data_IF_329748105402
#
_entry.id   IF_329748105402
#
_cell.length_a   1.000
_cell.length_b   1.000
_cell.length_c   1.000
_cell.angle_alpha   90.00
_cell.angle_beta   90.00
_cell.angle_gamma   90.00
#
_symmetry.space_group_name_H-M   'P 1'
#
loop_
_entity.id
_entity.type
_entity.pdbx_description
1 polymer ?
#
# COMPACT_ATOMS: atom_id res chain seq x y z
N UNK A 1 -43.22 22.61 45.92
CA UNK A 1 -41.66 21.89 45.68
C UNK A 1 -42.01 21.05 44.05
N UNK A 2 -41.55 21.58 42.66
CA UNK A 2 -41.78 21.19 41.49
C UNK A 2 -40.46 20.17 41.41
N UNK A 3 -40.61 18.93 40.90
CA UNK A 3 -39.97 18.13 40.34
C UNK A 3 -39.19 18.31 38.79
N UNK A 4 -37.71 18.75 39.00
CA UNK A 4 -37.56 19.60 37.45
C UNK A 4 -37.39 18.04 37.04
N UNK A 5 -37.41 18.49 35.35
CA UNK A 5 -37.40 17.57 34.33
C UNK A 5 -36.22 16.88 34.12
N UNK A 6 -36.20 15.44 33.50
CA UNK A 6 -35.01 14.89 33.29
C UNK A 6 -34.51 15.11 31.86
N UNK A 7 -33.15 16.48 31.90
CA UNK A 7 -31.90 16.53 30.92
C UNK A 7 -31.56 14.77 31.10
N UNK A 8 -30.80 14.91 29.72
CA UNK A 8 -30.18 13.47 29.18
C UNK A 8 -30.73 12.93 28.54
N UNK A 9 -30.92 12.96 27.16
CA UNK A 9 -31.25 11.92 26.29
C UNK A 9 -29.59 11.19 25.85
N UNK A 10 -28.79 10.17 26.51
CA UNK A 10 -27.95 10.24 25.81
C UNK A 10 -27.83 10.02 24.30
N UNK A 11 -26.94 10.13 23.23
CA UNK A 11 -27.00 9.79 21.84
C UNK A 11 -25.92 8.30 21.64
N UNK A 12 -26.49 7.45 22.65
CA UNK A 12 -26.55 6.18 22.65
C UNK A 12 -27.01 4.89 21.77
N UNK A 13 -28.46 5.73 21.30
CA UNK A 13 -29.31 4.88 20.96
C UNK A 13 -29.34 4.26 19.38
N UNK A 14 -28.98 5.13 18.69
CA UNK A 14 -29.31 5.20 17.09
C UNK A 14 -28.35 3.93 16.57
N UNK A 15 -26.96 3.45 17.14
CA UNK A 15 -26.19 2.90 16.37
C UNK A 15 -26.09 1.21 16.70
N UNK A 16 -26.81 1.46 18.41
CA UNK A 16 -27.42 0.21 18.78
C UNK A 16 -28.52 -0.17 17.99
N UNK A 17 -29.38 0.46 17.97
CA UNK A 17 -30.52 0.33 17.48
C UNK A 17 -30.44 -0.57 15.77
N UNK A 18 -29.91 0.36 15.08
CA UNK A 18 -29.36 0.07 13.70
C UNK A 18 -28.27 -1.28 13.33
N UNK A 19 -27.25 -1.37 14.75
CA UNK A 19 -26.81 -2.73 14.62
C UNK A 19 -27.64 -3.82 15.17
N UNK A 20 -28.16 -3.79 15.62
CA UNK A 20 -29.25 -5.03 16.29
C UNK A 20 -30.30 -5.43 15.48
N UNK A 21 -30.92 -4.30 14.41
CA UNK A 21 -32.21 -4.73 13.47
C UNK A 21 -31.09 -5.34 12.11
N UNK A 22 -29.93 -5.05 11.69
CA UNK A 22 -29.25 -5.51 10.81
C UNK A 22 -28.46 -6.89 10.95
N UNK A 23 -28.36 -7.22 12.32
CA UNK A 23 -28.26 -8.47 13.40
C UNK A 23 -28.94 -9.69 12.62
N UNK A 24 -31.22 -8.83 13.55
CA UNK A 24 -31.92 -9.24 13.25
C UNK A 24 -32.22 -10.29 11.96
N UNK A 25 -31.91 -8.97 11.03
CA UNK A 25 -32.09 -9.36 9.57
C UNK A 25 -31.30 -10.02 8.72
N UNK A 26 -29.87 -10.39 8.60
CA UNK A 26 -28.86 -11.29 8.52
C UNK A 26 -28.54 -12.11 9.06
N UNK A 27 -28.59 -12.50 10.48
CA UNK A 27 -27.47 -13.25 11.22
C UNK A 27 -26.29 -12.79 11.52
N UNK A 28 -25.70 -13.03 13.20
CA UNK A 28 -24.74 -12.79 13.18
C UNK A 28 -23.54 -13.10 12.64
N UNK A 29 -23.37 -14.10 12.17
CA UNK A 29 -22.74 -15.26 11.42
C UNK A 29 -22.34 -14.71 9.64
N UNK A 30 -23.76 -14.61 8.88
CA UNK A 30 -23.67 -14.12 7.57
C UNK A 30 -22.45 -12.60 8.20
N UNK A 31 -22.56 -11.34 8.80
CA UNK A 31 -22.29 -10.17 8.70
C UNK A 31 -20.63 -10.21 8.83
N UNK A 32 -20.06 -11.44 9.86
CA UNK A 32 -19.05 -11.77 10.07
C UNK A 32 -18.32 -12.29 8.45
N UNK A 33 -18.65 -13.05 8.31
CA UNK A 33 -18.34 -13.68 6.90
C UNK A 33 -18.46 -12.74 6.04
N UNK A 34 -19.23 -11.69 6.04
CA UNK A 34 -19.12 -10.40 4.70
C UNK A 34 -17.91 -9.49 5.12
N UNK A 35 -18.10 -9.21 6.27
CA UNK A 35 -16.41 -8.58 6.78
C UNK A 35 -15.25 -9.21 6.62
N UNK A 36 -15.37 -10.39 6.40
CA UNK A 36 -13.89 -11.42 6.29
C UNK A 36 -14.11 -11.38 4.90
N UNK A 37 -15.05 -11.08 3.90
CA UNK A 37 -14.99 -11.31 2.31
C UNK A 37 -14.17 -9.31 1.88
N UNK A 38 -14.90 -8.93 2.80
CA UNK A 38 -14.22 -7.25 2.34
C UNK A 38 -13.08 -7.13 3.11
N UNK A 39 -12.63 -7.56 4.10
CA UNK A 39 -11.29 -7.41 4.80
C UNK A 39 -9.97 -8.15 3.62
N UNK A 40 -10.68 -9.60 2.92
CA UNK A 40 -9.53 -9.86 1.68
C UNK A 40 -9.58 -9.20 1.00
N UNK A 41 -10.65 -8.55 0.10
CA UNK A 41 -10.88 -7.97 -0.92
C UNK A 41 -9.72 -6.25 -0.65
N UNK A 42 -10.32 -5.79 0.78
CA UNK A 42 -9.45 -4.20 0.60
C UNK A 42 -7.78 -5.55 1.14
N UNK A 43 -7.68 -6.20 1.41
CA UNK A 43 -6.19 -6.56 1.63
C UNK A 43 -5.42 -7.19 0.09
N UNK A 44 -6.24 -7.39 -1.09
CA UNK A 44 -5.71 -7.27 -1.90
C UNK A 44 -5.67 -5.51 -3.16
N UNK A 45 -6.39 -5.12 -2.03
CA UNK A 45 -6.24 -3.74 -3.17
C UNK A 45 -5.21 -2.89 -2.70
N UNK A 46 -4.89 -3.21 -1.76
CA UNK A 46 -3.80 -2.56 -1.47
C UNK A 46 -2.16 -2.46 -2.16
N UNK A 47 -1.86 -3.36 -2.85
CA UNK A 47 -1.33 -2.83 -4.02
C UNK A 47 -1.67 -2.44 -5.32
N UNK A 48 -2.85 -2.40 -5.58
CA UNK A 48 -3.63 -2.27 -6.50
C UNK A 48 -4.15 -0.67 -7.09
N UNK A 49 -4.24 0.10 -5.72
CA UNK A 49 -4.60 1.46 -5.73
C UNK A 49 -4.57 2.20 -4.57
N UNK A 50 -4.72 3.54 -4.45
CA UNK A 50 -4.74 4.30 -3.36
C UNK A 50 -5.81 3.87 -2.32
N UNK A 51 -5.85 5.16 -1.26
CA UNK A 51 -6.40 4.86 0.11
C UNK A 51 -7.95 5.21 -0.74
N UNK A 52 -7.95 6.05 -1.57
CA UNK A 52 -9.87 5.85 -2.03
C UNK A 52 -10.58 4.63 -2.85
N UNK A 53 -9.46 3.83 -3.58
CA UNK A 53 -9.72 2.93 -4.83
C UNK A 53 -10.33 1.46 -3.42
N UNK A 54 -9.08 1.86 -2.06
CA UNK A 54 -9.48 0.38 -1.07
C UNK A 54 -10.52 0.64 -0.21
N UNK A 55 -10.91 2.03 -0.31
CA UNK A 55 -12.12 2.62 0.66
C UNK A 55 -13.39 1.74 -0.09
N UNK A 56 -13.30 1.91 -1.75
CA UNK A 56 -14.26 1.35 -2.90
C UNK A 56 -14.37 -0.13 -2.66
N UNK A 57 -13.21 -0.50 -2.48
CA UNK A 57 -13.46 -1.68 -2.98
C UNK A 57 -13.85 -2.34 -1.40
N UNK A 58 -13.86 -1.96 -0.06
CA UNK A 58 -14.59 -2.23 0.91
C UNK A 58 -16.08 -2.00 0.85
N UNK A 59 -16.49 -0.89 0.58
CA UNK A 59 -17.62 -0.82 0.02
C UNK A 59 -18.33 -1.44 -0.92
N UNK A 60 -17.58 -1.87 -2.42
CA UNK A 60 -18.15 -2.63 -2.83
C UNK A 60 -18.27 -4.46 -2.62
N UNK A 61 -17.28 -4.96 -1.44
CA UNK A 61 -17.25 -6.18 -1.03
C UNK A 61 -18.48 -6.23 -0.42
N UNK A 62 -18.49 -5.14 0.68
CA UNK A 62 -20.11 -5.32 1.53
C UNK A 62 -21.10 -5.23 0.87
N UNK A 63 -21.27 -4.20 0.31
CA UNK A 63 -22.59 -3.14 -0.50
C UNK A 63 -23.35 -4.65 -1.53
N UNK A 64 -22.22 -5.31 -2.52
CA UNK A 64 -22.86 -6.16 -3.40
C UNK A 64 -23.06 -7.30 -3.11
N UNK A 65 -22.65 -7.85 -2.00
CA UNK A 65 -23.45 -9.24 -1.53
C UNK A 65 -24.23 -8.60 -0.49
N UNK A 66 -24.58 -7.63 0.16
CA UNK A 66 -25.80 -7.12 0.98
C UNK A 66 -26.67 -6.99 0.56
N UNK A 67 -26.96 -6.64 -0.99
CA UNK A 67 -28.00 -6.88 -1.81
C UNK A 67 -28.55 -7.90 -1.75
N UNK A 68 -27.93 -8.52 -2.61
CA UNK A 68 -27.78 -10.12 -2.64
C UNK A 68 -28.42 -10.70 -1.58
N UNK A 69 -28.72 -10.49 -0.58
CA UNK A 69 -29.19 -10.93 0.73
C UNK A 69 -30.18 -10.28 1.37
N UNK A 70 -30.72 -8.92 0.51
CA UNK A 70 -31.52 -8.17 0.73
C UNK A 70 -33.02 -8.97 -0.17
N UNK A 71 -32.71 -9.21 -1.61
CA UNK A 71 -33.34 -9.62 -2.36
C UNK A 71 -34.23 -11.00 -1.67
N UNK A 72 -35.60 -11.07 -1.60
CA UNK A 72 -36.58 -12.08 -1.52
C UNK A 72 -35.70 -13.20 -2.43
N UNK A 73 -36.13 -14.33 -1.33
CA UNK A 73 -35.69 -15.42 -2.43
C UNK A 73 -36.35 -16.26 -3.67
N UNK A 74 -37.61 -15.78 -3.69
CA UNK A 74 -38.43 -15.65 -4.87
C UNK A 74 -38.21 -14.55 -6.18
N UNK A 75 -36.96 -13.98 -5.80
CA UNK A 75 -36.81 -13.33 -6.76
C UNK A 75 -35.76 -13.49 -7.52
N UNK A 76 -36.05 -13.11 -9.31
CA UNK A 76 -35.94 -13.60 -10.26
C UNK A 76 -34.07 -13.61 -10.87
N UNK A 77 -33.64 -12.48 -10.06
CA UNK A 77 -32.09 -12.35 -9.29
C UNK A 77 -31.30 -13.98 -8.92
N UNK A 78 -31.97 -14.01 -8.27
CA UNK A 78 -31.80 -15.54 -7.35
C UNK A 78 -31.50 -17.37 -8.60
N UNK A 79 -32.89 -16.70 -9.74
CA UNK A 79 -33.10 -17.48 -10.69
C UNK A 79 -32.51 -17.27 -11.70
N UNK A 80 -31.85 -16.17 -12.10
CA UNK A 80 -31.05 -16.14 -13.54
C UNK A 80 -29.92 -17.22 -13.37
N UNK A 81 -30.00 -17.89 -14.35
CA UNK A 81 -28.95 -18.95 -14.61
C UNK A 81 -27.04 -18.20 -14.68
N UNK A 82 -26.14 -18.71 -13.77
CA UNK A 82 -24.99 -18.00 -13.23
C UNK A 82 -24.45 -17.41 -14.57
N UNK A 83 -24.67 -17.88 -15.89
CA UNK A 83 -24.23 -16.98 -17.37
C UNK A 83 -24.48 -15.79 -17.14
N UNK A 84 -26.21 -15.42 -16.82
CA UNK A 84 -26.42 -14.17 -16.95
C UNK A 84 -26.33 -13.36 -15.98
N UNK A 85 -25.84 -13.84 -14.68
CA UNK A 85 -25.37 -13.25 -13.86
C UNK A 85 -24.51 -12.76 -13.82
N UNK A 86 -23.18 -13.14 -14.10
CA UNK A 86 -21.92 -12.83 -14.69
C UNK A 86 -21.81 -12.13 -15.58
N UNK A 87 -22.68 -12.37 -16.54
CA UNK A 87 -22.49 -10.75 -17.76
C UNK A 87 -22.70 -9.64 -17.14
N UNK A 88 -24.25 -9.47 -16.40
CA UNK A 88 -24.64 -8.71 -15.79
C UNK A 88 -23.27 -7.86 -14.57
N UNK A 89 -22.90 -8.68 -14.51
CA UNK A 89 -21.60 -8.19 -12.98
C UNK A 89 -20.15 -7.73 -13.90
N UNK A 90 -19.99 -8.23 -15.05
CA UNK A 90 -18.93 -7.75 -16.13
C UNK A 90 -19.48 -6.69 -16.57
N UNK A 91 -20.74 -6.30 -17.14
CA UNK A 91 -21.16 -5.40 -17.95
C UNK A 91 -21.00 -3.83 -16.58
N UNK A 92 -21.40 -4.42 -15.54
CA UNK A 92 -21.58 -3.05 -13.84
C UNK A 92 -19.64 -2.78 -13.94
N UNK A 93 -19.22 -4.02 -14.21
CA UNK A 93 -17.94 -3.60 -13.65
C UNK A 93 -17.15 -2.84 -15.33
N UNK A 94 -17.29 -3.48 -16.02
CA UNK A 94 -17.40 -2.74 -17.25
C UNK A 94 -17.11 -0.92 -17.38
N UNK A 95 -18.57 -0.84 -17.10
CA UNK A 95 -19.33 0.44 -17.23
C UNK A 95 -18.69 1.39 -16.04
N UNK A 96 -18.52 0.49 -14.73
CA UNK A 96 -17.74 1.51 -13.75
C UNK A 96 -15.79 2.08 -13.96
N UNK A 97 -15.47 1.03 -15.14
CA UNK A 97 -13.82 1.19 -14.72
C UNK A 97 -13.76 1.68 -16.35
N UNK A 98 -15.07 1.84 -17.18
CA UNK A 98 -14.96 3.01 -18.86
C UNK A 98 -15.23 4.18 -17.65
N UNK A 99 -16.28 5.05 -16.65
CA UNK A 99 -16.38 5.57 -15.90
C UNK A 99 -15.44 6.31 -15.08
N UNK A 100 -14.23 5.32 -14.66
CA UNK A 100 -13.12 5.80 -13.83
C UNK A 100 -11.68 6.09 -14.66
N UNK A 101 -11.84 5.22 -16.13
CA UNK A 101 -10.99 5.91 -17.01
C UNK A 101 -11.30 7.19 -17.39
N UNK A 102 -12.55 7.63 -17.71
CA UNK A 102 -13.13 8.77 -17.96
C UNK A 102 -12.32 9.94 -16.81
N UNK A 103 -12.75 9.24 -15.59
CA UNK A 103 -12.20 10.52 -15.01
C UNK A 103 -10.91 11.03 -13.91
N UNK A 104 -9.88 9.46 -14.53
CA UNK A 104 -8.60 9.41 -14.42
C UNK A 104 -7.66 10.89 -15.66
N UNK A 105 -8.25 10.51 -16.54
CA UNK A 105 -7.70 10.60 -18.04
C UNK A 105 -8.35 11.94 -18.94
N UNK A 106 -9.60 11.52 -18.63
CA UNK A 106 -10.35 12.71 -19.29
C UNK A 106 -9.67 14.16 -19.33
N UNK A 107 -8.65 14.66 -20.05
CA UNK A 107 -8.62 16.17 -20.36
C UNK A 107 -9.41 16.71 -20.59
N UNK A 108 -10.47 16.84 -21.32
CA UNK A 108 -12.14 17.86 -21.86
C UNK A 108 -12.82 17.61 -20.53
N UNK A 109 -13.01 16.46 -19.91
CA UNK A 109 -13.65 16.34 -19.04
C UNK A 109 -13.46 16.61 -17.73
N UNK A 110 -12.03 16.81 -17.20
CA UNK A 110 -11.09 17.50 -16.47
C UNK A 110 -11.38 18.61 -16.42
N UNK A 111 -11.00 19.53 -17.21
CA UNK A 111 -10.98 21.00 -17.95
C UNK A 111 -12.56 21.81 -17.45
N UNK A 112 -13.44 20.86 -17.44
CA UNK A 112 -15.28 21.11 -17.46
C UNK A 112 -15.78 20.97 -16.08
N UNK A 113 -14.77 19.88 -15.18
CA UNK A 113 -15.54 19.39 -13.76
C UNK A 113 -14.49 19.94 -12.86
N UNK A 114 -13.28 20.35 -13.61
CA UNK A 114 -12.50 21.28 -12.17
C UNK A 114 -12.68 22.73 -12.33
N UNK A 115 -13.33 22.98 -12.96
CA UNK A 115 -14.15 24.77 -12.79
C UNK A 115 -15.29 24.34 -12.28
N UNK A 116 -15.81 23.24 -11.43
CA UNK A 116 -16.82 22.93 -10.53
C UNK A 116 -16.40 23.51 -8.86
N UNK A 117 -16.86 23.90 -8.00
CA UNK A 117 -16.35 24.48 -6.55
C UNK A 117 -15.65 23.32 -5.84
N UNK A 118 -16.10 22.14 -6.21
CA UNK A 118 -15.83 20.87 -5.83
C UNK A 118 -14.82 20.83 -6.16
N UNK A 119 -14.07 20.90 -7.16
CA UNK A 119 -12.35 20.29 -7.72
C UNK A 119 -11.51 20.92 -7.43
N UNK A 120 -11.58 22.62 -7.43
CA UNK A 120 -11.23 23.47 -7.33
C UNK A 120 -9.86 23.60 -6.62
N UNK A 121 -9.99 22.91 -5.48
CA UNK A 121 -9.37 22.81 -4.38
C UNK A 121 -7.97 21.63 -4.02
N UNK A 122 -8.32 20.66 -4.95
CA UNK A 122 -7.34 19.83 -4.95
C UNK A 122 -7.39 19.06 -6.52
N UNK A 123 -6.03 19.00 -6.98
CA UNK A 123 -5.98 18.34 -8.41
C UNK A 123 -6.02 16.90 -8.18
N UNK A 124 -6.40 16.22 -7.22
CA UNK A 124 -6.18 14.66 -7.31
C UNK A 124 -7.49 13.77 -7.02
N UNK A 125 -8.51 15.12 -6.84
CA UNK A 125 -9.92 14.99 -6.55
C UNK A 125 -10.52 13.92 -8.10
N UNK A 126 -10.76 14.36 -8.88
CA UNK A 126 -11.23 13.67 -9.75
C UNK A 126 -10.75 12.07 -9.94
N UNK A 127 -8.78 12.10 -9.81
CA UNK A 127 -8.37 10.75 -9.81
C UNK A 127 -8.97 9.96 -8.90
N UNK A 128 -8.80 10.56 -7.18
CA UNK A 128 -9.59 9.60 -6.42
C UNK A 128 -10.47 9.16 -6.59
N UNK A 129 -11.60 10.38 -7.44
CA UNK A 129 -13.35 9.48 -7.48
C UNK A 129 -13.67 8.03 -8.10
N UNK A 130 -11.84 8.30 -9.65
CA UNK A 130 -12.11 7.51 -10.25
C UNK A 130 -11.68 5.83 -9.61
N UNK A 131 -10.80 6.56 -9.38
CA UNK A 131 -10.04 5.08 -7.81
C UNK A 131 -10.97 4.28 -7.60
N UNK A 132 -11.98 5.66 -6.62
CA UNK A 132 -12.73 4.97 -5.76
C UNK A 132 -13.81 3.88 -6.55
N UNK A 133 -14.73 4.83 -7.71
CA UNK A 133 -15.28 3.97 -8.65
C UNK A 133 -14.60 2.70 -9.26
N UNK A 134 -13.44 2.48 -9.75
CA UNK A 134 -13.33 1.41 -10.20
C UNK A 134 -12.89 0.44 -9.38
N UNK A 135 -12.45 0.70 -8.03
CA UNK A 135 -12.40 -0.38 -6.33
C UNK A 135 -13.56 -1.03 -5.87
N UNK A 136 -14.52 -0.10 -6.40
CA UNK A 136 -16.17 -0.38 -5.63
C UNK A 136 -16.46 -1.18 -6.77
N UNK A 137 -16.80 -1.13 -8.17
CA UNK A 137 -17.60 -1.26 -8.75
C UNK A 137 -16.70 -2.71 -9.17
N UNK A 138 -15.26 -3.02 -9.47
CA UNK A 138 -14.86 -4.20 -9.49
C UNK A 138 -14.96 -5.37 -8.29
N UNK A 139 -15.04 -4.44 -7.10
CA UNK A 139 -15.39 -5.63 -6.10
C UNK A 139 -16.82 -5.58 -5.74
N UNK A 140 -17.28 -4.83 -5.86
CA UNK A 140 -18.86 -5.61 -6.18
C UNK A 140 -19.19 -6.27 -6.78
N UNK A 141 -18.59 -6.48 -8.32
CA UNK A 141 -19.18 -7.46 -9.18
C UNK A 141 -18.01 -8.37 -8.86
N UNK A 142 -17.17 -8.98 -8.43
CA UNK A 142 -16.49 -10.38 -7.70
C UNK A 142 -17.11 -10.69 -6.72
N UNK A 143 -16.89 -9.68 -5.53
CA UNK A 143 -17.59 -10.48 -4.27
C UNK A 143 -18.95 -10.91 -4.40
N UNK A 144 -19.76 -9.91 -5.20
CA UNK A 144 -21.19 -10.53 -5.63
C UNK A 144 -21.09 -11.58 -6.34
N UNK A 145 -20.51 -11.60 -7.32
CA UNK A 145 -20.52 -13.20 -7.92
C UNK A 145 -20.35 -14.47 -7.27
N UNK A 146 -19.14 -13.84 -6.42
CA UNK A 146 -18.99 -15.03 -5.55
C UNK A 146 -19.90 -15.25 -4.67
N UNK A 147 -20.35 -14.63 -4.05
CA UNK A 147 -21.86 -14.72 -2.57
C UNK A 147 -23.23 -15.39 -3.22
N UNK A 148 -23.18 -14.71 -4.29
CA UNK A 148 -24.25 -15.40 -5.42
C UNK A 148 -23.54 -16.97 -5.82
N UNK A 149 -22.88 -17.30 -6.07
CA UNK A 149 -22.56 -18.78 -6.36
C UNK A 149 -22.54 -19.56 -4.71
N UNK A 150 -22.02 -18.70 -3.31
CA UNK A 150 -21.89 -19.05 -2.16
C UNK A 150 -23.20 -20.04 -1.90
N UNK A 151 -24.75 -19.16 -2.43
CA UNK A 151 -25.64 -19.15 -1.76
C UNK A 151 -26.56 -20.60 -2.86
N UNK A 152 -25.48 -20.92 -3.93
CA UNK A 152 -26.23 -22.08 -4.66
C UNK A 152 -25.80 -23.68 -4.10
N UNK A 153 -24.68 -23.29 -3.89
CA UNK A 153 -24.13 -24.28 -3.44
C UNK A 153 -22.86 -25.13 -2.49
N UNK A 154 -21.96 -25.66 -2.32
CA UNK A 154 -20.79 -25.74 -1.22
C UNK A 154 -19.63 -25.45 -2.26
N UNK A 155 -19.58 -25.70 -3.39
CA UNK A 155 -18.62 -25.23 -4.03
C UNK A 155 -18.02 -23.77 -4.02
N UNK A 156 -19.40 -22.79 -4.44
CA UNK A 156 -19.53 -21.28 -4.15
C UNK A 156 -18.68 -20.71 -3.13
N UNK A 157 -19.10 -21.80 -2.30
CA UNK A 157 -18.92 -21.60 -0.31
C UNK A 157 -17.10 -21.94 -0.46
N UNK A 158 -16.81 -22.95 -1.13
CA UNK A 158 -15.67 -23.01 -0.77
C UNK A 158 -14.87 -21.72 -2.11
N UNK A 159 -15.21 -21.79 -2.66
CA UNK A 159 -14.57 -20.42 -3.48
C UNK A 159 -14.29 -19.07 -2.39
N UNK A 160 -15.33 -18.62 -1.92
CA UNK A 160 -15.27 -17.52 -0.84
C UNK A 160 -14.38 -17.63 0.22
N UNK A 161 -14.09 -19.36 0.43
CA UNK A 161 -13.18 -19.42 1.75
C UNK A 161 -11.43 -19.13 0.67
N UNK A 162 -11.62 -19.71 -0.24
CA UNK A 162 -10.31 -19.84 -1.05
C UNK A 162 -9.38 -18.67 -1.49
N UNK A 163 -10.78 -17.19 -1.60
CA UNK A 163 -10.63 -15.79 -2.22
C UNK A 163 -9.53 -15.48 -0.45
N UNK A 164 -10.49 -15.55 0.52
CA UNK A 164 -10.22 -15.21 1.86
C UNK A 164 -8.53 -15.64 1.66
N UNK A 165 -8.38 -16.74 2.03
CA UNK A 165 -6.88 -17.47 1.88
C UNK A 165 -6.14 -16.80 1.18
N UNK A 166 -6.43 -17.03 -0.17
CA UNK A 166 -5.90 -16.58 -1.11
C UNK A 166 -5.40 -15.16 -1.36
N UNK A 167 -6.23 -14.09 -0.80
CA UNK A 167 -5.68 -12.85 -0.37
C UNK A 167 -4.79 -12.45 0.47
N UNK A 168 -4.94 -13.37 2.06
CA UNK A 168 -4.02 -13.44 3.07
C UNK A 168 -2.58 -13.62 2.41
N UNK A 169 -2.59 -15.13 2.00
CA UNK A 169 -1.54 -15.97 1.35
C UNK A 169 -0.82 -14.60 0.18
N UNK A 170 -1.78 -14.29 -0.26
CA UNK A 170 -0.97 -12.94 -1.66
C UNK A 170 -0.37 -12.01 -0.53
N UNK A 171 -0.91 -11.22 0.20
CA UNK A 171 -0.73 -10.12 0.72
C UNK A 171 0.78 -10.35 1.77
N UNK A 172 0.82 -11.82 2.92
CA UNK A 172 2.03 -12.16 3.03
C UNK A 172 2.91 -12.69 2.64
N UNK A 173 2.54 -13.26 1.36
CA UNK A 173 3.64 -13.73 0.92
C UNK A 173 4.48 -12.75 0.01
N UNK A 174 3.92 -11.30 -0.26
CA UNK A 174 4.91 -10.37 -0.78
C UNK A 174 6.41 -10.26 0.15
N UNK A 175 6.05 -11.33 1.12
CA UNK A 175 8.11 -11.61 1.70
C UNK A 175 8.86 -12.03 0.49
N UNK A 176 8.04 -12.63 -0.94
CA UNK A 176 8.88 -13.19 -1.82
C UNK A 176 10.28 -12.47 -2.33
N UNK A 177 11.21 -13.01 -2.12
CA UNK A 177 12.35 -13.29 -2.23
C UNK A 177 12.95 -12.40 -1.10
N UNK A 178 13.02 -12.76 0.34
CA UNK A 178 13.27 -12.60 1.39
C UNK A 178 13.48 -11.05 1.66
N UNK A 179 12.26 -10.33 1.35
CA UNK A 179 12.07 -8.69 1.45
C UNK A 179 11.63 -8.88 2.97
N UNK A 180 12.03 -9.09 3.94
CA UNK A 180 11.58 -8.32 5.37
C UNK A 180 10.48 -7.25 5.61
N UNK A 181 10.86 -6.23 4.74
CA UNK A 181 9.69 -5.15 4.85
C UNK A 181 8.67 -4.82 4.43
N UNK A 182 8.21 -5.87 3.97
CA UNK A 182 6.60 -5.77 3.14
C UNK A 182 5.90 -6.63 4.12
N UNK A 183 4.63 -6.19 4.07
CA UNK A 183 3.90 -5.17 3.37
C UNK A 183 4.46 -3.68 4.50
N UNK A 184 4.80 -3.05 3.42
CA UNK A 184 5.29 -1.60 3.80
C UNK A 184 4.26 -0.74 4.73
N UNK A 185 3.67 -1.06 5.36
CA UNK A 185 2.63 -0.68 6.32
C UNK A 185 3.03 -1.09 7.65
N UNK A 186 3.51 -2.48 7.94
CA UNK A 186 3.84 -3.10 9.17
C UNK A 186 5.49 -2.79 8.98
N UNK A 187 6.33 -2.98 7.38
CA UNK A 187 7.46 -2.66 7.50
C UNK A 187 7.92 -1.32 8.30
N UNK A 188 7.21 -0.37 7.46
CA UNK A 188 7.88 1.17 7.92
C UNK A 188 7.41 1.47 9.60
N UNK A 189 6.24 0.76 10.21
CA UNK A 189 6.18 0.76 11.24
C UNK A 189 6.93 0.33 12.34
N UNK A 190 7.25 -0.46 11.76
CA UNK A 190 8.82 -1.14 12.96
C UNK A 190 9.84 -0.67 12.46
N UNK A 191 10.35 0.06 11.13
CA UNK A 191 11.23 0.42 11.19
C UNK A 191 11.84 2.00 11.76
N UNK A 192 10.62 2.68 11.49
CA UNK A 192 10.78 3.91 11.95
C UNK A 192 10.82 3.62 13.59
N UNK A 193 10.48 2.88 13.93
CA UNK A 193 10.67 2.80 15.82
C UNK A 193 11.74 1.56 15.86
N UNK A 194 12.58 1.59 15.44
CA UNK A 194 13.79 0.40 15.63
C UNK A 194 13.98 -0.65 16.16
N UNK A 195 12.34 -1.12 15.72
CA UNK A 195 12.04 -2.84 15.47
C UNK A 195 12.26 -3.42 14.56
N UNK A 196 12.76 -4.70 14.46
CA UNK A 196 12.96 -5.68 13.43
C UNK A 196 11.41 -6.08 12.63
N UNK A 197 10.75 -5.68 11.98
CA UNK A 197 9.75 -6.47 10.65
C UNK A 197 9.30 -7.76 11.31
N UNK A 198 10.76 -8.95 10.94
CA UNK A 198 10.64 -10.60 11.36
C UNK A 198 10.00 -10.75 12.59
N UNK A 199 10.43 -9.89 13.46
CA UNK A 199 9.80 -10.56 14.95
C UNK A 199 8.35 -10.05 15.31
N UNK A 200 7.92 -8.75 14.50
CA UNK A 200 6.58 -8.55 14.33
C UNK A 200 5.81 -9.61 13.82
N UNK A 201 6.21 -9.53 12.64
CA UNK A 201 5.11 -11.08 11.67
C UNK A 201 5.22 -12.16 12.87
N UNK A 202 6.12 -12.46 13.34
CA UNK A 202 6.11 -13.88 13.46
C UNK A 202 5.44 -13.59 14.88
N UNK A 203 5.16 -12.71 15.72
CA UNK A 203 4.48 -12.41 16.63
C UNK A 203 3.07 -12.31 16.26
N UNK A 204 2.68 -12.12 15.24
CA UNK A 204 1.10 -12.03 14.78
C UNK A 204 0.83 -13.34 13.60
N UNK A 205 1.90 -13.92 13.33
CA UNK A 205 1.57 -15.62 13.43
C UNK A 205 1.57 -16.23 14.33
N UNK A 206 2.40 -16.23 15.40
CA UNK A 206 2.10 -16.80 16.55
C UNK A 206 0.84 -16.66 17.41
N UNK A 207 0.58 -15.78 17.70
CA UNK A 207 -0.83 -14.84 18.21
C UNK A 207 -1.93 -15.49 17.48
N UNK A 208 -2.30 -15.52 16.05
CA UNK A 208 -2.96 -16.09 15.34
C UNK A 208 -3.18 -18.03 15.46
N UNK A 209 -1.65 -18.60 15.84
CA UNK A 209 -1.93 -19.52 15.45
C UNK A 209 -2.68 -20.37 16.93
N UNK A 210 -2.23 -19.15 18.22
CA UNK A 210 -2.60 -19.68 19.13
C UNK A 210 -4.51 -19.46 19.33
N UNK A 211 -4.67 -18.53 19.14
CA UNK A 211 -5.98 -18.11 18.31
C UNK A 211 -6.98 -19.50 17.91
N UNK A 212 -6.21 -19.56 16.74
CA UNK A 212 -6.87 -20.64 16.16
C UNK A 212 -7.03 -22.40 16.97
N UNK A 213 -6.49 -22.49 17.45
CA UNK A 213 -6.02 -23.63 18.25
C UNK A 213 -6.87 -23.12 19.40
N UNK A 214 -6.95 -22.30 20.16
CA UNK A 214 -7.90 -22.05 21.35
C UNK A 214 -9.35 -22.04 20.42
N UNK A 215 -9.94 -21.75 19.28
CA UNK A 215 -11.15 -21.59 19.13
C UNK A 215 -11.61 -22.89 18.72
N UNK A 216 -10.25 -23.84 17.84
CA UNK A 216 -10.59 -25.22 17.66
C UNK A 216 -10.93 -26.36 18.88
N UNK A 217 -10.68 -26.52 19.90
CA UNK A 217 -10.59 -26.46 21.40
C UNK A 217 -12.14 -26.19 21.95
N UNK A 218 -12.85 -24.97 21.20
CA UNK A 218 -14.11 -25.20 21.61
C UNK A 218 -15.06 -25.80 20.68
N UNK A 219 -14.62 -26.49 20.14
CA UNK A 219 -15.85 -27.23 19.50
C UNK A 219 -16.38 -28.23 20.36
N UNK A 220 -17.46 -28.65 20.26
CA UNK A 220 -17.99 -29.70 21.38
C UNK A 220 -18.32 -30.94 20.62
N UNK A 221 -17.55 -31.38 19.03
CA UNK A 221 -17.34 -33.22 19.12
C UNK A 221 -15.23 -33.10 19.35
N UNK A 222 -15.17 -33.90 20.39
CA UNK A 222 -13.89 -34.52 20.09
C UNK A 222 -13.18 -35.04 18.98
N UNK A 223 -13.81 -35.69 17.77
CA UNK A 223 -13.26 -36.14 16.97
C UNK A 223 -13.01 -34.74 15.90
N UNK A 224 -13.68 -34.00 15.95
CA UNK A 224 -13.55 -32.25 14.94
C UNK A 224 -12.01 -32.03 15.59
N UNK A 225 -12.07 -31.62 17.08
CA UNK A 225 -10.87 -30.98 17.97
C UNK A 225 -9.36 -32.04 17.47
N UNK A 226 -10.00 -33.24 17.37
CA UNK A 226 -8.69 -34.10 16.95
C UNK A 226 -7.90 -33.95 15.61
N UNK A 227 -9.40 -33.81 14.81
CA UNK A 227 -9.00 -33.73 13.21
C UNK A 227 -8.20 -32.08 13.11
N UNK A 228 -8.67 -31.18 13.68
CA UNK A 228 -8.55 -29.86 13.05
C UNK A 228 -6.74 -29.66 13.83
N UNK A 229 -6.27 -30.43 15.55
CA UNK A 229 -5.05 -30.40 15.86
C UNK A 229 -3.95 -31.03 14.67
N UNK A 230 -4.65 -32.06 14.59
CA UNK A 230 -3.61 -33.39 13.47
C UNK A 230 -3.85 -32.32 12.20
N UNK A 231 -4.47 -31.62 11.40
CA UNK A 231 -4.10 -30.36 10.31
C UNK A 231 -2.96 -29.91 10.50
N UNK A 232 -3.50 -29.15 11.27
CA UNK A 232 -2.15 -27.84 12.03
C UNK A 232 -1.15 -28.43 12.39
N UNK A 233 -0.98 -29.52 13.14
CA UNK A 233 0.59 -30.16 13.48
C UNK A 233 0.78 -30.82 11.90
N UNK A 234 0.33 -31.48 11.00
CA UNK A 234 0.72 -31.85 9.65
C UNK A 234 1.37 -30.22 9.05
N UNK A 235 0.71 -29.27 8.67
CA UNK A 235 1.14 -28.14 8.11
C UNK A 235 2.28 -27.65 8.73
N UNK A 236 2.27 -27.68 10.07
CA UNK A 236 3.77 -26.95 10.94
C UNK A 236 4.78 -27.81 10.55
N UNK A 237 4.60 -29.11 10.30
CA UNK A 237 5.83 -30.11 9.81
C UNK A 237 5.93 -30.31 8.82
N UNK A 238 5.03 -29.98 7.84
CA UNK A 238 5.07 -30.20 6.19
C UNK A 238 5.91 -28.43 6.07
N UNK A 239 5.89 -27.28 6.41
CA UNK A 239 6.59 -26.16 6.85
C UNK A 239 8.17 -26.01 7.34
N UNK A 240 8.39 -27.51 8.31
CA UNK A 240 9.41 -27.12 9.03
C UNK A 240 10.34 -28.35 7.85
N UNK A 241 9.72 -29.46 7.67
CA UNK A 241 10.46 -29.82 6.14
C UNK A 241 10.40 -29.64 5.05
N UNK A 242 9.63 -28.46 4.90
CA UNK A 242 10.06 -27.32 3.60
C UNK A 242 11.42 -26.73 3.83
N UNK A 243 11.43 -25.45 4.71
CA UNK A 243 12.69 -24.87 5.54
C UNK A 243 14.20 -26.01 5.55
N UNK A 244 13.47 -26.95 6.41
CA UNK A 244 14.98 -27.69 6.26
C UNK A 244 15.41 -28.37 4.95
N UNK A 245 14.55 -28.30 3.92
CA UNK A 245 14.81 -29.17 2.78
C UNK A 245 15.29 -28.10 1.69
N UNK A 246 15.05 -26.61 1.72
CA UNK A 246 15.15 -25.69 0.80
C UNK A 246 15.81 -24.68 1.08
N UNK A 247 15.74 -24.71 2.61
CA UNK A 247 16.31 -22.87 3.36
C UNK A 247 14.79 -22.39 3.38
N UNK A 248 15.27 -21.29 3.81
CA UNK A 248 14.88 -19.92 4.21
C UNK A 248 14.75 -19.31 2.85
N UNK A 249 13.90 -18.68 1.74
CA UNK A 249 14.50 -17.79 0.64
C UNK A 249 15.42 -16.31 0.80
N UNK A 250 16.22 -16.62 0.92
CA UNK A 250 17.24 -15.63 0.64
C UNK A 250 16.93 -14.18 -0.45
N UNK A 251 16.93 -13.13 0.26
CA UNK A 251 16.94 -12.36 -0.25
C UNK A 251 17.43 -11.85 -2.04
N UNK A 252 16.82 -11.86 -3.15
CA UNK A 252 17.23 -11.73 -4.25
C UNK A 252 17.67 -9.91 -4.18
N UNK A 253 18.57 -9.74 -3.70
CA UNK A 253 19.57 -8.62 -3.73
C UNK A 253 19.09 -8.11 -5.06
N UNK A 254 18.77 -6.77 -4.82
CA UNK A 254 17.89 -5.85 -6.46
C UNK A 254 19.54 -5.47 -7.56
N UNK A 255 19.87 -6.66 -7.77
CA UNK A 255 21.13 -6.52 -8.34
C UNK A 255 21.14 -6.18 -10.12
N UNK A 256 19.94 -6.67 -10.84
CA UNK A 256 19.39 -6.73 -11.65
C UNK A 256 18.97 -4.89 -12.29
N UNK A 257 19.38 -4.21 -11.22
CA UNK A 257 19.16 -2.41 -11.70
C UNK A 257 20.43 -1.96 -11.05
N UNK A 258 21.38 -2.04 -10.81
CA UNK A 258 23.04 -2.40 -11.18
C UNK A 258 23.27 -1.49 -9.56
N UNK A 259 22.01 -1.48 -8.64
CA UNK A 259 22.36 -0.12 -7.52
C UNK A 259 22.99 -1.08 -6.76
N UNK A 260 23.06 -2.21 -6.46
CA UNK A 260 24.03 -2.76 -5.07
C UNK A 260 25.49 -3.42 -5.19
N UNK A 261 25.73 -2.77 -6.30
CA UNK A 261 27.30 -3.06 -6.46
C UNK A 261 27.93 -4.70 -6.87
N UNK A 262 27.32 -5.98 -6.48
CA UNK A 262 27.55 -6.77 -6.85
C UNK A 262 28.17 -7.57 -8.16
N UNK A 263 29.59 -6.74 -8.50
CA UNK A 263 30.30 -7.91 -8.71
C UNK A 263 30.29 -8.73 -10.39
N UNK A 264 30.27 -7.78 -11.97
CA UNK A 264 30.75 -8.58 -12.67
C UNK A 264 32.38 -8.42 -12.66
N UNK A 265 32.74 -9.45 -13.60
CA UNK A 265 34.06 -9.76 -14.05
C UNK A 265 34.81 -8.58 -14.04
N UNK A 266 35.05 -7.18 -14.23
CA UNK A 266 35.31 -6.17 -14.77
C UNK A 266 36.64 -5.37 -13.12
N UNK A 267 36.46 -4.52 -14.25
CA UNK A 267 37.45 -3.17 -13.28
C UNK A 267 36.55 -2.67 -12.01
N UNK A 268 37.23 -2.40 -10.86
CA UNK A 268 35.95 -1.82 -9.82
C UNK A 268 35.73 -0.48 -10.31
N UNK A 269 34.42 0.07 -10.69
CA UNK A 269 34.05 0.99 -10.98
C UNK A 269 33.15 1.52 -9.10
N UNK A 270 33.83 3.09 -8.66
CA UNK A 270 33.03 3.27 -7.36
C UNK A 270 31.44 3.02 -7.62
N UNK A 271 30.56 2.17 -7.71
CA UNK A 271 29.31 2.79 -7.17
C UNK A 271 28.53 3.15 -6.05
N UNK A 272 28.21 4.69 -6.68
CA UNK A 272 27.74 5.44 -5.77
C UNK A 272 26.53 5.03 -4.77
N UNK A 273 25.68 4.36 -5.60
CA UNK A 273 24.44 3.51 -4.79
C UNK A 273 24.34 2.34 -3.85
N UNK A 274 25.88 2.00 -4.05
CA UNK A 274 26.30 0.72 -2.78
C UNK A 274 25.69 1.13 -1.64
N UNK A 275 24.37 0.50 -1.60
CA UNK A 275 23.90 0.61 0.19
C UNK A 275 25.01 -0.41 1.19
N UNK A 276 25.54 0.39 1.87
CA UNK A 276 26.49 -0.22 3.01
C UNK A 276 25.51 -1.38 3.42
N UNK A 277 26.78 -2.39 3.41
CA UNK A 277 26.57 -3.88 3.62
C UNK A 277 25.43 -3.97 4.72
N UNK A 278 24.50 -4.74 4.38
CA UNK A 278 23.29 -5.02 5.32
C UNK A 278 23.42 -5.32 6.69
N UNK A 279 24.50 -5.53 6.85
CA UNK A 279 24.98 -5.93 8.63
C UNK A 279 24.73 -4.57 9.54
N UNK A 280 23.44 -4.93 10.13
CA UNK A 280 22.51 -4.28 10.87
C UNK A 280 23.41 -3.65 12.33
N UNK A 281 25.04 -3.53 12.19
CA UNK A 281 26.33 -2.96 12.86
C UNK A 281 26.73 -2.17 11.84
N UNK A 282 26.80 -1.71 10.57
CA UNK A 282 27.47 -0.86 9.78
C UNK A 282 26.23 -0.04 9.76
N UNK A 283 25.53 0.82 11.31
CA UNK A 283 24.73 1.86 11.21
C UNK A 283 25.89 3.13 11.22
N UNK A 284 25.50 3.83 10.09
CA UNK A 284 25.47 5.27 10.09
C UNK A 284 26.60 6.09 9.85
N UNK A 285 27.93 5.73 9.45
CA UNK A 285 28.59 7.11 8.64
C UNK A 285 28.53 8.09 8.63
N UNK A 286 27.79 9.10 9.41
CA UNK A 286 27.19 10.86 9.23
C UNK A 286 28.18 10.75 7.82
N UNK A 287 27.40 11.16 6.77
CA UNK A 287 27.56 11.72 4.96
C UNK A 287 27.86 13.30 5.16
N UNK A 288 27.45 13.90 5.95
CA UNK A 288 27.66 15.72 6.37
C UNK A 288 26.77 15.90 7.11
N UNK A 289 27.31 17.09 7.93
CA UNK A 289 26.61 17.94 8.86
C UNK A 289 26.58 19.22 8.01
N UNK A 290 25.20 19.85 8.44
CA UNK A 290 24.58 20.77 7.66
C UNK A 290 24.62 21.55 8.67
N UNK A 291 24.55 23.19 8.66
CA UNK A 291 24.46 24.36 9.73
C UNK A 291 23.67 25.14 9.35
N UNK A 292 22.57 25.39 9.36
CA UNK A 292 21.98 26.39 8.99
C UNK A 292 21.99 27.89 9.90
N UNK A 293 22.87 29.18 9.43
CA UNK A 293 23.13 30.25 9.66
C UNK A 293 21.58 31.13 10.12
N UNK A 294 20.31 30.73 9.39
CA UNK A 294 19.17 31.49 9.30
C UNK A 294 17.94 30.38 9.94
N UNK A 295 16.77 31.38 10.09
CA UNK A 295 16.07 30.24 10.86
C UNK A 295 15.13 30.30 9.76
N UNK A 296 14.94 29.16 9.25
CA UNK A 296 14.29 28.56 7.89
C UNK A 296 13.72 26.99 7.75
N UNK A 297 12.36 27.08 7.57
CA UNK A 297 11.59 26.09 8.11
C UNK A 297 11.00 25.86 6.66
N UNK A 298 10.98 24.32 5.81
CA UNK A 298 10.22 24.18 4.60
C UNK A 298 8.58 24.41 5.07
N UNK A 299 8.52 24.51 3.97
CA UNK A 299 6.72 24.84 4.27
C UNK A 299 6.33 23.35 4.05
N UNK A 300 7.04 22.56 3.62
CA UNK A 300 6.76 20.45 3.39
C UNK A 300 7.13 19.72 4.99
N UNK A 301 7.60 20.67 5.59
CA UNK A 301 8.77 20.40 6.96
C UNK A 301 9.41 19.52 6.43
N UNK A 302 10.14 19.39 5.29
CA UNK A 302 11.15 18.25 5.08
C UNK A 302 12.39 18.91 4.00
N UNK A 303 13.55 19.03 4.88
CA UNK A 303 14.78 19.24 4.10
C UNK A 303 15.53 18.24 2.48
N UNK A 304 15.91 18.70 1.52
CA UNK A 304 15.93 17.78 0.43
C UNK A 304 17.59 18.13 0.37
N UNK A 305 18.16 17.36 0.54
CA UNK A 305 19.70 17.76 -0.01
C UNK A 305 19.83 17.00 -0.98
N UNK A 306 20.01 17.38 -2.22
CA UNK A 306 20.34 17.08 -3.64
C UNK A 306 21.94 17.28 -3.65
N UNK A 307 22.23 15.77 -3.95
CA UNK A 307 24.15 15.52 -4.09
C UNK A 307 24.06 15.80 -5.88
N UNK A 308 23.77 14.44 -6.55
CA UNK A 308 23.86 14.41 -7.84
C UNK A 308 22.23 14.27 -8.40
N UNK A 309 22.38 14.03 -9.60
CA UNK A 309 21.47 13.70 -10.92
C UNK A 309 21.79 12.59 -11.48
N UNK A 310 21.25 11.32 -11.57
CA UNK A 310 21.37 10.10 -12.65
C UNK A 310 20.01 10.10 -13.42
N UNK A 311 19.92 10.45 -14.72
CA UNK A 311 18.81 10.50 -15.62
C UNK A 311 19.25 9.82 -16.69
N UNK A 312 20.01 9.44 -16.86
CA UNK A 312 20.35 8.19 -18.02
C UNK A 312 20.56 6.71 -17.71
N UNK A 313 19.37 5.68 -18.24
CA UNK A 313 19.83 4.36 -18.34
C UNK A 313 20.48 4.04 -18.97
N UNK A 314 21.69 2.92 -18.82
CA UNK A 314 22.91 2.44 -19.71
C UNK A 314 22.08 1.15 -20.35
N UNK A 315 21.40 0.48 -19.90
CA UNK A 315 20.56 -1.27 -20.29
C UNK A 315 20.80 -1.87 -18.42
N UNK A 316 21.56 -1.58 -17.98
CA UNK A 316 22.12 -2.04 -16.87
C UNK A 316 21.89 -1.02 -15.44
N UNK A 317 22.48 -0.05 -15.37
CA UNK A 317 21.89 0.57 -13.99
C UNK A 317 21.61 2.54 -14.66
N UNK A 318 21.24 3.04 -13.68
CA UNK A 318 21.06 4.78 -13.66
C UNK A 318 22.14 4.82 -13.79
N UNK A 319 22.55 6.10 -14.78
CA UNK A 319 24.24 6.92 -14.35
C UNK A 319 23.60 7.74 -14.76
N UNK A 320 24.78 8.89 -14.93
CA UNK A 320 24.66 10.46 -15.24
C UNK A 320 24.64 10.52 -16.53
N UNK A 321 23.65 11.32 -17.30
CA UNK A 321 23.26 12.17 -18.12
C UNK A 321 24.98 12.35 -19.25
N UNK A 322 25.23 11.30 -19.94
CA UNK A 322 26.09 11.78 -21.60
C UNK A 322 25.57 12.60 -21.95
N UNK A 323 24.23 13.00 -22.35
CA UNK A 323 23.33 13.36 -23.45
C UNK A 323 23.69 14.80 -22.90
N UNK A 324 24.04 15.81 -23.69
CA UNK A 324 23.82 16.95 -23.48
C UNK A 324 22.22 17.81 -23.39
N UNK A 325 21.21 17.83 -23.71
CA UNK A 325 19.99 17.73 -23.86
C UNK A 325 19.33 17.62 -22.44
N UNK A 326 19.76 16.53 -21.49
CA UNK A 326 19.45 15.85 -20.42
C UNK A 326 20.07 17.02 -19.35
N UNK A 327 19.32 16.89 -17.92
CA UNK A 327 19.79 17.65 -16.61
C UNK A 327 20.47 19.10 -17.15
N UNK A 328 19.39 19.72 -17.43
CA UNK A 328 19.47 21.16 -18.37
C UNK A 328 19.01 22.08 -16.89
N UNK A 329 18.24 21.24 -16.01
CA UNK A 329 18.06 21.94 -14.82
C UNK A 329 18.62 21.84 -13.62
N UNK A 330 20.12 21.16 -13.52
CA UNK A 330 20.78 21.04 -12.72
C UNK A 330 21.28 22.90 -12.59
N UNK A 331 21.90 22.48 -11.36
CA UNK A 331 22.78 23.65 -10.73
C UNK A 331 23.83 23.96 -11.07
N UNK A 332 24.56 24.05 -11.98
CA UNK A 332 25.92 23.81 -12.42
C UNK A 332 26.70 24.90 -11.62
N UNK A 333 28.05 23.84 -11.07
CA UNK A 333 29.14 24.65 -10.21
C UNK A 333 29.24 24.38 -9.16
N UNK A 334 28.80 22.90 -8.12
CA UNK A 334 29.28 22.17 -7.49
C UNK A 334 29.86 20.90 -7.13
N UNK A 335 30.45 21.02 -8.59
CA UNK A 335 31.84 20.23 -8.70
C UNK A 335 32.86 20.28 -8.43
N UNK A 336 33.97 19.51 -8.36
CA UNK A 336 35.38 19.88 -7.71
C UNK A 336 35.72 20.83 -7.82
N UNK A 337 35.28 21.05 -9.88
CA UNK A 337 36.16 22.41 -10.25
C UNK A 337 35.70 23.59 -9.01
N UNK A 338 34.57 23.79 -9.02
CA UNK A 338 33.90 24.87 -8.22
C UNK A 338 34.98 25.15 -6.98
N UNK A 339 35.69 24.12 -6.23
CA UNK A 339 36.07 24.93 -5.02
C UNK A 339 38.01 25.18 -5.05
N UNK A 340 38.13 24.77 -7.00
CA UNK A 340 39.69 25.27 -7.34
C UNK A 340 38.77 27.16 -7.75
N UNK A 341 37.46 27.63 -8.33
CA UNK A 341 37.44 28.91 -8.59
C UNK A 341 37.30 29.33 -7.19
N UNK A 342 36.68 28.89 -6.41
CA UNK A 342 36.95 29.56 -5.31
C UNK A 342 38.13 30.28 -4.57
N UNK A 343 39.68 28.94 -4.76
CA UNK A 343 40.71 29.27 -4.62
C UNK A 343 41.29 30.54 -5.42
N UNK A 344 40.91 31.09 -6.95
CA UNK A 344 40.89 31.59 -8.10
C UNK A 344 40.36 32.87 -8.06
N UNK A 345 39.21 33.27 -7.34
CA UNK A 345 38.89 34.46 -7.00
C UNK A 345 37.56 34.56 -8.56
N UNK A 346 37.31 33.66 -8.80
CA UNK A 346 36.91 34.10 -9.73
C UNK A 346 35.07 33.43 -9.80
N UNK A 347 34.66 34.59 -9.20
CA UNK A 347 33.18 34.89 -8.62
C UNK A 347 31.69 34.64 -9.68
N UNK A 348 32.15 33.57 -11.02
CA UNK A 348 30.70 33.45 -12.18
C UNK A 348 30.16 32.28 -11.44
N UNK A 349 30.94 31.81 -11.04
CA UNK A 349 29.92 30.16 -10.34
C UNK A 349 28.72 30.33 -9.60
N UNK A 350 29.04 31.30 -8.92
CA UNK A 350 27.90 31.60 -7.82
C UNK A 350 27.32 32.39 -8.09
N UNK A 351 27.18 33.15 -9.00
CA UNK A 351 26.18 34.33 -9.36
C UNK A 351 24.95 33.73 -10.26
N UNK A 352 24.66 32.44 -10.94
CA UNK A 352 23.42 31.51 -11.42
C UNK A 352 22.88 31.53 -9.93
N UNK A 353 23.53 30.87 -9.35
CA UNK A 353 22.84 30.18 -8.15
C UNK A 353 22.02 31.26 -7.26
N UNK A 354 22.53 32.81 -7.15
CA UNK A 354 21.99 33.22 -6.42
C UNK A 354 21.28 34.52 -6.88
N UNK A 355 20.79 34.65 -8.06
CA UNK A 355 19.74 35.22 -9.23
C UNK A 355 18.83 34.82 -9.86
N UNK A 356 17.75 33.94 -9.16
CA UNK A 356 16.29 33.11 -9.49
C UNK A 356 15.54 34.03 -10.04
N UNK A 357 14.71 33.58 -11.44
CA UNK A 357 13.50 33.35 -12.10
C UNK A 357 12.38 34.01 -10.89
N UNK A 358 11.45 34.47 -11.30
CA UNK A 358 10.95 35.48 -10.32
C UNK A 358 9.30 34.42 -9.66
N UNK A 359 8.99 33.76 -10.51
CA UNK A 359 7.88 32.25 -10.07
C UNK A 359 7.66 31.09 -9.41
N UNK A 360 9.13 31.01 -8.24
CA UNK A 360 8.91 30.19 -7.38
C UNK A 360 9.40 30.86 -5.86
N UNK A 361 8.28 30.81 -4.84
CA UNK A 361 8.63 30.87 -3.58
C UNK A 361 10.24 30.31 -3.14
N UNK A 362 11.04 30.75 -3.59
CA UNK A 362 12.31 30.59 -2.79
C UNK A 362 13.28 31.62 -2.09
N UNK A 363 13.31 31.15 -0.50
CA UNK A 363 14.04 31.93 0.43
C UNK A 363 15.38 32.21 0.21
N UNK A 364 16.36 32.48 0.16
CA UNK A 364 17.93 32.44 -0.08
C UNK A 364 18.19 31.83 1.70
N UNK A 365 19.13 31.04 1.96
CA UNK A 365 19.06 30.68 3.40
C UNK A 365 21.03 30.40 3.56
N UNK A 366 21.16 30.69 4.12
CA UNK A 366 23.03 30.96 4.37
C UNK A 366 23.07 29.19 5.22
N UNK A 367 23.84 28.41 4.82
CA UNK A 367 24.27 27.38 5.22
C UNK A 367 25.73 27.12 5.23
N UNK A 368 26.28 25.97 5.81
CA UNK A 368 27.33 25.54 5.65
C UNK A 368 27.05 24.18 5.86
N UNK A 369 27.66 23.28 4.83
CA UNK A 369 27.58 21.94 4.62
C UNK A 369 29.20 21.52 4.85
N UNK A 370 29.61 20.75 5.81
CA UNK A 370 30.65 19.94 6.14
C UNK A 370 30.37 18.35 5.10
N UNK A 371 30.81 17.67 4.42
CA UNK A 371 30.71 16.72 4.08
C UNK A 371 31.84 15.51 4.42
N UNK A 372 31.44 14.85 5.37
CA UNK A 372 32.51 13.98 6.26
C UNK A 372 32.77 12.31 5.30
N UNK A 373 33.68 12.76 4.52
CA UNK A 373 34.55 11.62 3.44
C UNK A 373 36.15 11.72 3.93
N UNK A 374 36.73 11.15 4.32
CA UNK A 374 38.16 10.78 4.80
C UNK A 374 38.74 11.28 3.20
#
# INVERSE_FOLDING_TARGET
MAKPPPLFHTNGSLTQSATNELARRFGLTQLFRLGAVAFAAWLTSLPLTIASGSLGTILGALLGPLILCALPHSSRALQLRFGAAAILAFVFAGTGLLLATVLRNGSEVGSLLSASATASGNPLSLYSAGEFIAGFTLAAAFCGSLHLLSQRGAVGRLGELLFIACAVVFTLTAHRNGMIDRPFLLGDFALIRGYDPAYLLMTIGAVCLLLLTAINLQESSKGRVLYHLLVLTAVSLLLMLFVSRFGLPTPELTNDLGLTGQQGSGPQEDNPFQDSTNDPKDKAAPVAVVVFHDDYEPADGSYYFRESAYSQFDGQRIDYATRPDMDTDLLRGFDNSAADSLASGNEAGLNYAISPASEAPRKGVRTTIGTLVP
#
